data_IF_521179132194
#
_entry.id   IF_521179132194
#
_cell.length_a   1.000
_cell.length_b   1.000
_cell.length_c   1.000
_cell.angle_alpha   90.00
_cell.angle_beta   90.00
_cell.angle_gamma   90.00
#
_symmetry.space_group_name_H-M   'P 1'
#
loop_
_entity.id
_entity.type
_entity.pdbx_description
1 polymer ?
#
# COMPACT_ATOMS: atom_id res chain seq x y z
N UNK A 1 -20.49 13.32 49.17
CA UNK A 1 -19.05 13.25 48.86
C UNK A 1 -19.12 11.64 47.87
N UNK A 2 -18.63 12.89 46.80
CA UNK A 2 -18.17 11.70 45.82
C UNK A 2 -17.03 12.45 44.91
N UNK A 3 -15.67 11.85 45.19
CA UNK A 3 -14.70 12.23 45.08
C UNK A 3 -14.18 12.66 43.56
N UNK A 4 -13.24 13.86 43.94
CA UNK A 4 -12.03 14.36 42.86
C UNK A 4 -11.85 13.89 41.34
N UNK A 5 -12.33 15.28 40.67
CA UNK A 5 -12.25 15.66 39.63
C UNK A 5 -10.36 15.64 39.86
N UNK A 6 -10.31 14.49 38.96
CA UNK A 6 -8.49 14.05 38.96
C UNK A 6 -8.41 14.10 37.34
N UNK A 7 -7.79 15.42 37.64
CA UNK A 7 -7.23 15.99 36.52
C UNK A 7 -6.05 14.63 36.09
N UNK A 8 -6.84 13.88 34.61
CA UNK A 8 -5.80 13.03 34.21
C UNK A 8 -4.20 13.34 33.56
N UNK A 9 -3.33 13.24 34.16
CA UNK A 9 -2.11 13.77 34.20
C UNK A 9 -1.22 12.49 33.43
N UNK A 10 -0.38 12.62 32.39
CA UNK A 10 0.25 12.19 31.62
C UNK A 10 1.59 12.58 31.79
N UNK A 11 2.60 11.63 31.70
CA UNK A 11 3.96 12.16 31.39
C UNK A 11 4.63 11.31 30.02
N UNK A 12 5.20 12.44 29.40
CA UNK A 12 5.45 12.00 27.90
C UNK A 12 6.90 12.59 27.98
N UNK A 13 8.20 11.67 27.49
CA UNK A 13 9.31 11.71 27.44
C UNK A 13 8.85 11.69 26.21
N UNK A 14 9.98 12.64 25.04
CA UNK A 14 9.96 12.34 23.51
C UNK A 14 11.28 13.43 22.92
N UNK A 15 11.60 12.81 21.80
CA UNK A 15 12.37 13.53 21.41
C UNK A 15 12.45 14.83 20.94
N UNK A 16 12.74 15.61 20.56
CA UNK A 16 12.32 17.26 20.45
C UNK A 16 14.12 18.18 20.00
N UNK A 17 14.83 17.29 18.93
CA UNK A 17 15.75 18.35 18.57
C UNK A 17 15.79 18.97 17.45
N UNK A 18 16.89 20.12 17.01
CA UNK A 18 16.43 21.36 15.92
C UNK A 18 17.01 20.44 14.56
N UNK A 19 17.12 19.50 14.10
CA UNK A 19 17.28 18.82 13.08
C UNK A 19 17.02 17.42 13.26
N UNK A 20 15.95 16.94 13.94
CA UNK A 20 14.95 15.45 14.11
C UNK A 20 14.00 15.93 14.36
N UNK A 21 12.87 15.17 13.80
CA UNK A 21 11.45 15.64 13.94
C UNK A 21 11.10 13.67 14.61
N UNK A 22 10.75 13.58 15.82
CA UNK A 22 10.63 12.10 15.69
C UNK A 22 8.56 12.30 15.99
N UNK A 23 8.38 11.09 14.49
CA UNK A 23 7.05 11.16 14.19
C UNK A 23 5.81 10.67 15.51
N UNK A 24 6.57 9.62 15.75
CA UNK A 24 6.14 8.96 17.14
C UNK A 24 5.40 9.90 19.10
N UNK A 25 6.77 10.78 19.03
CA UNK A 25 6.73 11.69 19.78
C UNK A 25 5.49 12.32 19.42
N UNK A 26 5.40 13.22 18.42
CA UNK A 26 4.36 13.97 18.33
C UNK A 26 2.50 13.21 18.19
N UNK A 27 2.92 11.81 17.50
CA UNK A 27 1.53 10.93 17.52
C UNK A 27 1.33 10.90 18.94
N UNK A 28 2.26 10.36 19.63
CA UNK A 28 1.75 9.86 21.42
C UNK A 28 0.75 11.34 22.28
N UNK A 29 2.05 12.25 21.45
CA UNK A 29 1.09 13.54 22.35
C UNK A 29 -0.06 14.41 21.91
N UNK A 30 -0.22 14.13 20.68
CA UNK A 30 -1.37 14.09 20.05
C UNK A 30 -3.00 13.02 20.73
N UNK A 31 -2.07 11.88 20.75
CA UNK A 31 -3.14 10.82 21.17
C UNK A 31 -3.49 10.91 23.07
N UNK A 32 -2.47 11.24 23.77
CA UNK A 32 -2.88 11.56 25.07
C UNK A 32 -3.83 12.90 25.29
N UNK A 33 -3.57 13.64 24.47
CA UNK A 33 -4.64 15.05 24.39
C UNK A 33 -5.64 14.81 23.71
N UNK A 34 -6.07 13.75 22.94
CA UNK A 34 -7.66 13.02 22.43
C UNK A 34 -8.14 12.39 23.18
N UNK A 35 -7.68 12.05 24.28
CA UNK A 35 -7.86 10.85 25.54
C UNK A 35 -8.48 11.93 26.74
N UNK A 36 -7.95 13.16 26.74
CA UNK A 36 -8.09 14.22 27.30
C UNK A 36 -7.30 14.50 28.68
N UNK A 37 -6.12 14.06 28.53
CA UNK A 37 -4.67 14.24 29.64
C UNK A 37 -4.05 15.45 29.39
N UNK A 38 -3.87 15.66 30.44
CA UNK A 38 -2.76 17.54 30.98
C UNK A 38 -1.58 16.55 30.71
N UNK A 39 -0.53 16.89 29.60
CA UNK A 39 0.49 16.54 29.51
C UNK A 39 2.08 16.94 30.41
N UNK A 40 2.59 16.48 30.85
CA UNK A 40 3.61 16.75 31.13
C UNK A 40 4.62 16.54 30.25
N UNK A 41 5.27 17.23 29.25
CA UNK A 41 6.09 16.95 27.58
C UNK A 41 7.49 17.10 28.42
N UNK A 42 8.26 16.11 28.56
CA UNK A 42 9.61 15.99 28.85
C UNK A 42 10.45 16.01 26.98
N UNK A 43 11.60 17.03 27.04
CA UNK A 43 12.10 16.91 25.62
C UNK A 43 13.39 16.37 25.74
N UNK A 44 13.82 15.22 25.43
CA UNK A 44 15.30 14.99 24.86
C UNK A 44 15.80 15.82 23.94
N UNK A 45 16.42 16.51 24.12
CA UNK A 45 17.00 17.61 23.37
C UNK A 45 18.46 17.04 22.31
N UNK A 46 19.03 15.76 23.31
CA UNK A 46 20.30 15.31 22.26
C UNK A 46 19.98 14.14 22.15
N UNK A 47 21.27 13.62 21.77
CA UNK A 47 21.30 12.22 21.67
C UNK A 47 21.96 11.66 23.04
N UNK A 48 22.79 12.14 23.31
CA UNK A 48 23.27 11.76 24.90
C UNK A 48 22.24 11.77 25.67
N UNK A 49 21.30 12.96 25.81
CA UNK A 49 20.38 12.62 26.76
C UNK A 49 18.96 11.52 26.35
N UNK A 50 18.71 10.97 25.30
CA UNK A 50 18.21 10.37 24.62
C UNK A 50 18.82 8.77 25.06
N UNK A 51 20.22 8.78 24.87
CA UNK A 51 20.80 7.45 25.36
C UNK A 51 21.00 7.19 26.61
N UNK A 52 20.90 8.26 27.45
CA UNK A 52 21.20 8.23 29.47
C UNK A 52 19.96 8.29 29.27
N UNK A 53 18.63 8.06 28.95
CA UNK A 53 17.02 8.23 29.10
C UNK A 53 16.37 7.26 28.85
N UNK A 54 17.20 6.08 27.69
CA UNK A 54 17.02 4.46 27.01
C UNK A 54 17.19 3.96 28.76
N UNK A 55 18.98 4.04 29.01
CA UNK A 55 19.68 3.31 29.78
C UNK A 55 18.90 3.28 31.36
N UNK A 56 18.81 4.30 31.82
CA UNK A 56 17.79 4.87 33.34
C UNK A 56 16.65 4.34 33.29
N UNK A 57 15.88 3.99 31.99
CA UNK A 57 14.93 3.06 32.21
C UNK A 57 14.38 1.90 31.46
N UNK A 58 15.27 1.39 31.09
CA UNK A 58 15.70 0.37 30.84
C UNK A 58 14.66 -0.15 28.93
N UNK A 59 15.17 1.32 28.28
CA UNK A 59 14.12 0.97 27.06
C UNK A 59 14.65 0.87 25.83
N UNK A 60 14.53 0.19 24.73
CA UNK A 60 15.41 0.19 23.44
C UNK A 60 14.63 1.77 22.78
N UNK A 61 13.44 2.56 22.51
CA UNK A 61 13.13 3.54 21.96
C UNK A 61 12.59 4.65 22.52
N UNK A 62 12.41 5.38 22.20
CA UNK A 62 11.25 7.15 22.54
C UNK A 62 10.45 7.11 21.27
N UNK A 63 9.36 8.04 21.79
CA UNK A 63 8.85 7.78 22.86
C UNK A 63 8.33 7.10 24.28
N UNK A 64 8.40 7.58 25.51
CA UNK A 64 8.26 6.89 26.34
C UNK A 64 6.69 7.46 26.68
N UNK A 65 5.83 6.70 27.30
CA UNK A 65 4.37 7.42 28.18
C UNK A 65 4.40 6.43 29.69
N UNK A 66 4.19 7.61 30.82
CA UNK A 66 3.59 7.44 31.90
C UNK A 66 2.50 7.99 32.35
N UNK A 67 1.88 7.07 32.99
CA UNK A 67 0.53 7.23 33.48
C UNK A 67 0.28 6.92 34.88
N UNK A 68 -0.21 7.73 35.65
CA UNK A 68 -0.29 7.47 37.21
C UNK A 68 1.00 7.18 37.56
N UNK A 69 1.82 7.29 37.49
CA UNK A 69 3.19 6.48 37.44
C UNK A 69 3.73 5.22 37.30
N UNK A 70 2.76 4.87 36.46
CA UNK A 70 3.52 3.88 36.04
C UNK A 70 3.73 3.78 34.16
N UNK A 71 4.77 2.94 33.67
CA UNK A 71 5.14 2.81 32.37
C UNK A 71 4.53 2.48 31.41
N UNK A 72 3.33 2.84 30.52
CA UNK A 72 3.01 2.54 29.68
C UNK A 72 3.80 2.05 28.06
N UNK A 73 4.57 2.66 27.86
CA UNK A 73 5.53 2.63 26.92
C UNK A 73 5.42 2.94 26.07
N UNK A 74 6.27 3.01 24.75
CA UNK A 74 6.11 3.58 23.08
C UNK A 74 4.57 3.85 23.11
N UNK A 75 5.00 4.51 21.41
CA UNK A 75 3.48 4.79 21.07
C UNK A 75 2.70 3.70 20.96
N UNK A 76 3.02 2.28 20.33
CA UNK A 76 2.29 1.37 20.03
C UNK A 76 1.35 0.70 21.90
N UNK A 77 2.40 0.43 22.87
CA UNK A 77 1.83 0.36 23.81
C UNK A 77 0.83 1.04 24.41
N UNK A 78 1.03 2.47 24.26
CA UNK A 78 0.23 3.71 24.61
C UNK A 78 -1.00 3.57 23.92
N UNK A 79 -1.21 3.21 22.47
CA UNK A 79 -2.11 3.02 21.65
C UNK A 79 -3.30 1.47 22.77
N UNK A 80 -2.39 0.48 22.16
CA UNK A 80 -3.03 -0.40 23.37
C UNK A 80 -4.22 -0.57 24.32
N UNK A 81 -3.50 0.89 25.12
CA UNK A 81 -3.91 0.70 26.72
C UNK A 81 -5.15 1.48 26.15
N UNK A 82 -4.94 2.63 25.41
CA UNK A 82 -6.38 3.22 25.23
C UNK A 82 -7.25 2.44 24.21
N UNK A 83 -7.03 1.15 24.18
CA UNK A 83 -8.10 0.18 23.38
C UNK A 83 -8.15 0.24 21.91
N UNK A 84 -7.34 0.88 21.14
CA UNK A 84 -6.70 1.25 19.91
C UNK A 84 -5.72 1.03 18.95
N UNK A 85 -5.11 -0.52 19.62
CA UNK A 85 -4.07 -1.27 18.72
C UNK A 85 -3.84 -0.85 17.49
N UNK A 86 -2.24 -1.02 16.74
CA UNK A 86 -2.28 -0.85 15.55
C UNK A 86 -2.68 -2.05 14.96
N UNK A 87 -3.08 -1.74 13.80
CA UNK A 87 -3.21 -3.06 12.83
C UNK A 87 -2.29 -4.20 12.74
N UNK A 88 -2.70 -5.48 12.89
CA UNK A 88 -1.72 -6.55 12.75
C UNK A 88 -0.79 -6.26 10.97
N UNK A 89 0.85 -5.61 11.30
CA UNK A 89 1.47 -6.04 10.55
C UNK A 89 1.53 -7.17 9.49
N UNK A 90 0.66 -8.02 9.41
CA UNK A 90 0.40 -8.73 8.28
C UNK A 90 -0.94 -9.03 8.56
N UNK A 91 -1.65 -8.53 8.87
CA UNK A 91 -3.45 -8.57 8.68
C UNK A 91 -3.42 -8.04 6.82
N UNK A 92 -4.09 -8.32 6.00
CA UNK A 92 -4.81 -8.36 5.01
C UNK A 92 -5.30 -7.07 4.81
N UNK A 93 -5.14 -5.95 3.76
CA UNK A 93 -5.21 -4.41 3.01
C UNK A 93 -5.70 -4.62 2.14
N UNK A 94 -7.25 -3.97 1.89
CA UNK A 94 -6.99 -3.51 0.36
C UNK A 94 -7.26 -2.33 -0.17
N UNK A 95 -6.88 -1.02 0.88
CA UNK A 95 -6.99 -0.14 0.95
C UNK A 95 -5.94 0.38 -0.24
N UNK A 96 -4.48 0.01 -0.37
CA UNK A 96 -3.98 0.31 -1.04
C UNK A 96 -4.78 0.32 -2.60
N UNK A 97 -5.33 -1.10 -3.04
CA UNK A 97 -5.67 -1.20 -4.37
C UNK A 97 -6.82 -0.86 -4.75
N UNK A 98 -8.12 -0.32 -3.40
CA UNK A 98 -9.17 0.16 -3.84
C UNK A 98 -8.95 1.60 -4.34
N UNK A 99 -8.00 2.18 -3.01
CA UNK A 99 -7.60 3.90 -4.12
C UNK A 99 -6.73 3.77 -5.36
N UNK A 100 -5.99 2.64 -6.07
CA UNK A 100 -5.88 3.22 -7.09
C UNK A 100 -6.47 2.56 -8.46
N UNK A 101 -7.69 1.60 -7.69
CA UNK A 101 -8.94 1.46 -8.66
C UNK A 101 -9.65 2.84 -8.49
N UNK A 102 -10.11 3.18 -7.64
CA UNK A 102 -11.10 4.49 -7.41
C UNK A 102 -10.33 6.10 -8.30
N UNK A 103 -8.68 6.03 -8.16
CA UNK A 103 -8.42 7.08 -9.01
C UNK A 103 -8.28 6.51 -10.17
N UNK A 104 -8.13 5.76 -10.90
CA UNK A 104 -8.69 5.26 -11.81
C UNK A 104 -9.69 5.80 -12.77
N UNK A 105 -10.46 5.18 -12.12
CA UNK A 105 -11.63 6.01 -12.21
C UNK A 105 -12.49 6.93 -12.24
N UNK A 106 -11.61 7.70 -11.31
CA UNK A 106 -12.17 9.07 -10.97
C UNK A 106 -11.29 9.49 -12.33
N UNK A 107 -10.04 9.38 -12.83
CA UNK A 107 -9.15 10.09 -13.94
C UNK A 107 -10.15 9.39 -15.16
N UNK A 108 -10.45 8.39 -15.42
CA UNK A 108 -11.29 7.78 -16.97
C UNK A 108 -12.52 8.21 -16.77
N UNK A 109 -13.10 8.33 -15.84
CA UNK A 109 -14.66 9.60 -15.74
C UNK A 109 -14.41 10.88 -16.23
N UNK A 110 -13.27 11.42 -15.73
CA UNK A 110 -12.89 12.79 -15.64
C UNK A 110 -12.82 12.77 -17.29
N UNK A 111 -11.64 12.46 -17.99
CA UNK A 111 -11.45 12.32 -19.32
C UNK A 111 -12.63 11.94 -20.20
N UNK A 112 -13.20 11.19 -19.83
CA UNK A 112 -14.82 11.01 -20.73
C UNK A 112 -15.74 12.30 -20.61
N UNK A 113 -15.50 13.17 -19.58
CA UNK A 113 -16.50 13.97 -19.41
C UNK A 113 -15.81 15.64 -20.09
N UNK A 114 -14.80 15.38 -19.87
CA UNK A 114 -13.70 16.29 -20.91
C UNK A 114 -13.72 16.25 -22.29
N UNK A 115 -13.99 14.97 -22.71
CA UNK A 115 -13.88 14.74 -24.16
C UNK A 115 -14.75 14.42 -25.02
N UNK A 116 -16.32 14.52 -23.70
CA UNK A 116 -17.50 14.09 -24.96
C UNK A 116 -18.79 14.50 -24.03
N UNK A 117 -18.47 15.30 -23.04
CA UNK A 117 -19.56 15.79 -22.03
C UNK A 117 -20.48 15.15 -21.19
N UNK A 118 -19.92 13.94 -21.34
CA UNK A 118 -20.51 13.13 -20.43
C UNK A 118 -19.17 11.87 -19.80
N UNK A 119 -19.40 11.61 -18.47
CA UNK A 119 -18.40 10.66 -17.80
C UNK A 119 -18.92 8.91 -18.42
N UNK A 120 -19.92 9.00 -18.22
CA UNK A 120 -20.51 7.72 -18.90
C UNK A 120 -20.58 7.05 -20.01
N UNK A 121 -19.08 6.45 -20.90
CA UNK A 121 -19.04 6.09 -22.21
C UNK A 121 -18.19 4.90 -22.11
N UNK A 122 -18.44 4.07 -23.28
CA UNK A 122 -17.79 3.02 -23.74
C UNK A 122 -16.13 2.80 -23.19
N UNK A 123 -15.89 4.74 -23.67
CA UNK A 123 -14.87 4.80 -23.79
C UNK A 123 -14.03 5.47 -22.67
N UNK A 124 -14.83 5.47 -21.86
CA UNK A 124 -14.47 5.62 -19.85
C UNK A 124 -14.49 4.30 -19.36
N UNK A 125 -15.23 3.39 -20.34
CA UNK A 125 -14.68 1.50 -19.64
C UNK A 125 -13.49 1.13 -19.49
N UNK A 126 -13.09 1.74 -21.42
CA UNK A 126 -11.94 1.70 -21.88
C UNK A 126 -10.37 1.49 -21.01
N UNK A 127 -10.69 3.36 -20.89
CA UNK A 127 -10.23 3.99 -20.03
C UNK A 127 -9.89 4.18 -18.36
N UNK A 128 -10.99 3.46 -18.15
CA UNK A 128 -10.23 2.62 -16.94
C UNK A 128 -9.72 1.55 -16.51
N UNK A 129 -9.69 0.79 -17.34
CA UNK A 129 -9.30 -0.76 -17.69
C UNK A 129 -7.41 -0.33 -17.67
N UNK A 130 -6.88 0.74 -18.71
CA UNK A 130 -6.21 0.97 -19.15
C UNK A 130 -5.21 1.57 -18.28
N UNK A 131 -5.77 3.02 -17.84
CA UNK A 131 -5.11 3.64 -16.87
C UNK A 131 -5.40 2.88 -15.28
N UNK A 132 -5.36 2.27 -15.12
CA UNK A 132 -5.54 1.53 -14.02
C UNK A 132 -4.09 0.40 -13.97
N UNK A 133 -4.58 -0.21 -14.86
CA UNK A 133 -3.12 -1.16 -15.67
C UNK A 133 -1.48 0.19 -15.34
N UNK A 134 -1.75 1.24 -15.88
CA UNK A 134 -0.70 1.54 -16.03
C UNK A 134 -0.62 2.36 -14.16
N UNK A 135 -1.08 2.51 -13.43
CA UNK A 135 -1.00 2.73 -12.02
C UNK A 135 -0.55 1.74 -11.19
N UNK A 136 -1.01 0.40 -11.52
CA UNK A 136 -0.55 -0.57 -11.06
C UNK A 136 1.01 -1.69 -11.63
N UNK A 137 0.90 -1.13 -12.88
CA UNK A 137 2.32 -1.23 -13.77
C UNK A 137 3.50 -0.12 -12.88
N UNK A 138 2.92 1.02 -12.72
CA UNK A 138 3.74 2.00 -11.59
C UNK A 138 4.62 1.57 -10.50
N UNK A 139 3.16 1.18 -9.78
CA UNK A 139 4.16 0.52 -8.37
C UNK A 139 4.24 -0.72 -8.43
N UNK A 140 4.40 -1.60 -9.70
CA UNK A 140 5.62 -3.00 -9.95
C UNK A 140 6.70 -1.85 -10.01
N UNK A 141 7.06 -0.74 -10.90
CA UNK A 141 8.02 0.16 -11.20
C UNK A 141 8.85 0.84 -10.26
N UNK A 142 8.26 1.51 -8.91
CA UNK A 142 8.82 1.94 -7.78
C UNK A 142 9.81 0.81 -7.30
N UNK A 143 9.84 -0.54 -7.24
CA UNK A 143 10.51 -1.20 -6.70
C UNK A 143 10.38 -2.44 -7.36
N UNK A 144 11.18 -2.56 -8.45
CA UNK A 144 11.16 -3.72 -9.29
C UNK A 144 11.63 -4.88 -8.89
N UNK A 145 12.68 -4.91 -7.66
CA UNK A 145 13.95 -5.71 -7.21
C UNK A 145 12.41 -6.43 -6.16
N UNK A 146 11.97 -5.18 -5.51
CA UNK A 146 11.13 -6.66 -4.28
C UNK A 146 9.85 -6.80 -5.18
N UNK A 147 9.73 -6.46 -6.25
CA UNK A 147 8.38 -6.86 -7.10
C UNK A 147 8.64 -8.30 -7.64
N UNK A 148 10.15 -8.16 -8.14
CA UNK A 148 10.73 -9.69 -9.34
C UNK A 148 10.43 -10.44 -8.22
N UNK A 149 11.04 -10.40 -6.87
CA UNK A 149 11.45 -11.40 -5.92
C UNK A 149 10.05 -12.52 -5.81
N UNK A 150 8.98 -11.12 -5.34
CA UNK A 150 7.59 -11.58 -4.67
C UNK A 150 7.17 -12.12 -5.82
N UNK A 151 7.23 -12.15 -7.52
CA UNK A 151 6.79 -12.80 -8.81
C UNK A 151 7.09 -13.64 -9.30
N UNK A 152 8.20 -14.02 -8.89
CA UNK A 152 9.30 -15.69 -8.89
C UNK A 152 8.14 -16.20 -8.07
N UNK A 153 7.62 -16.01 -6.93
CA UNK A 153 6.93 -17.14 -5.81
C UNK A 153 6.37 -17.91 -6.53
N UNK A 154 5.18 -17.20 -7.43
CA UNK A 154 3.93 -17.60 -8.19
C UNK A 154 4.34 -18.15 -9.78
N UNK A 155 4.76 -16.88 -10.42
CA UNK A 155 4.37 -16.71 -11.97
C UNK A 155 5.26 -17.86 -12.33
N UNK A 156 4.79 -18.67 -13.23
CA UNK A 156 5.43 -20.02 -14.11
C UNK A 156 6.64 -19.52 -14.90
N UNK A 157 6.30 -18.36 -15.79
CA UNK A 157 6.99 -18.36 -16.73
C UNK A 157 8.19 -17.49 -16.56
N UNK A 158 7.87 -16.53 -14.85
CA UNK A 158 9.10 -15.78 -14.72
C UNK A 158 9.97 -17.15 -13.42
N UNK A 159 9.70 -17.98 -13.11
CA UNK A 159 10.38 -18.68 -12.11
C UNK A 159 11.29 -20.11 -13.50
N UNK A 160 10.72 -19.73 -14.86
CA UNK A 160 11.68 -20.74 -15.78
C UNK A 160 12.83 -19.56 -16.26
N UNK A 161 12.65 -18.53 -16.32
CA UNK A 161 13.12 -17.69 -16.98
C UNK A 161 12.93 -15.74 -16.42
N UNK A 162 14.19 -15.89 -15.31
CA UNK A 162 14.19 -15.12 -14.38
C UNK A 162 14.38 -13.73 -14.71
N UNK A 163 15.17 -13.28 -16.07
CA UNK A 163 14.80 -12.04 -16.87
C UNK A 163 13.39 -11.56 -17.31
N UNK A 164 12.35 -12.31 -17.48
CA UNK A 164 11.15 -12.25 -17.55
C UNK A 164 10.55 -11.06 -16.44
N UNK A 165 11.02 -11.47 -15.03
CA UNK A 165 10.52 -11.09 -14.17
C UNK A 165 10.91 -9.30 -14.32
N UNK A 166 11.70 -8.93 -14.44
CA UNK A 166 12.41 -7.47 -14.54
C UNK A 166 11.78 -6.88 -15.46
N UNK A 167 11.42 -7.60 -16.98
CA UNK A 167 11.16 -6.49 -17.85
C UNK A 167 9.20 -6.72 -17.81
N UNK A 168 8.77 -7.71 -17.55
CA UNK A 168 7.48 -7.35 -17.15
C UNK A 168 6.45 -6.14 -16.61
N UNK A 169 6.96 -5.80 -15.89
CA UNK A 169 6.49 -4.27 -15.25
C UNK A 169 6.64 -3.05 -16.30
N UNK A 170 7.78 -3.40 -17.09
CA UNK A 170 7.60 -2.04 -17.88
C UNK A 170 6.81 -2.36 -19.34
N UNK A 171 6.69 -3.95 -19.33
CA UNK A 171 5.59 -4.21 -20.95
C UNK A 171 4.56 -3.91 -20.36
N UNK A 172 3.73 -4.42 -19.24
CA UNK A 172 2.67 -3.95 -18.98
C UNK A 172 2.05 -2.51 -18.80
N UNK A 173 3.48 -1.65 -17.95
CA UNK A 173 3.67 -0.11 -18.44
C UNK A 173 2.76 0.44 -19.86
N UNK A 174 3.67 -0.60 -20.70
CA UNK A 174 4.17 0.26 -22.04
C UNK A 174 2.65 -0.03 -22.99
N UNK A 175 2.13 -1.36 -22.76
CA UNK A 175 0.62 -1.65 -23.29
C UNK A 175 -0.38 -1.17 -22.48
N UNK A 176 -0.49 -0.34 -21.13
CA UNK A 176 -1.51 0.35 -20.72
C UNK A 176 -1.37 1.75 -21.35
N UNK A 177 -0.28 2.24 -21.24
CA UNK A 177 -0.29 3.53 -22.14
C UNK A 177 -0.63 3.52 -23.81
N UNK A 178 -0.01 2.50 -24.49
CA UNK A 178 -0.51 2.47 -26.00
C UNK A 178 -2.64 2.11 -25.94
N UNK A 179 -2.49 0.95 -24.83
CA UNK A 179 -3.95 0.89 -25.01
C UNK A 179 -4.78 2.18 -24.61
N UNK A 180 -3.91 3.53 -23.78
CA UNK A 180 -4.86 4.09 -23.45
C UNK A 180 -5.04 5.37 -24.63
N UNK A 181 -3.93 5.40 -24.94
CA UNK A 181 -3.77 5.95 -26.34
C UNK A 181 -4.20 5.52 -28.02
N UNK A 182 -5.06 4.04 -27.82
CA UNK A 182 -5.47 3.82 -28.83
C UNK A 182 -4.28 3.87 -29.83
N UNK A 183 -3.19 3.53 -29.62
CA UNK A 183 -1.87 3.83 -30.46
C UNK A 183 -1.30 2.28 -30.63
N UNK A 184 -0.71 2.52 -31.46
CA UNK A 184 -0.39 0.35 -32.01
C UNK A 184 -0.87 -0.38 -31.31
N UNK A 185 -2.30 -0.56 -31.94
CA UNK A 185 -2.65 -1.83 -31.37
C UNK A 185 -1.99 -3.35 -31.40
N UNK A 186 -1.02 -3.16 -32.64
CA UNK A 186 -0.38 -4.17 -33.33
C UNK A 186 0.22 -4.85 -32.05
N UNK A 187 1.09 -3.79 -31.41
CA UNK A 187 2.27 -3.74 -30.58
C UNK A 187 1.50 -4.02 -28.97
N UNK A 188 0.05 -3.73 -28.55
CA UNK A 188 -0.39 -3.08 -27.12
C UNK A 188 -1.20 -4.39 -27.11
N UNK A 189 -1.77 -5.34 -28.59
CA UNK A 189 -2.55 -6.37 -27.74
C UNK A 189 -1.69 -7.80 -27.60
N UNK A 190 -0.92 -8.10 -28.35
CA UNK A 190 0.17 -8.80 -27.94
C UNK A 190 0.47 -9.21 -26.74
N UNK A 191 1.31 -7.91 -26.17
CA UNK A 191 1.84 -7.62 -25.14
C UNK A 191 1.18 -8.15 -24.22
N UNK A 192 -0.20 -7.19 -23.87
CA UNK A 192 -1.09 -7.35 -22.76
C UNK A 192 -2.01 -8.66 -23.10
N UNK A 193 -2.20 -9.16 -24.24
CA UNK A 193 -2.60 -10.25 -24.34
C UNK A 193 -1.87 -11.67 -23.66
N UNK A 194 -0.36 -11.79 -24.28
CA UNK A 194 0.76 -12.69 -23.78
C UNK A 194 1.11 -12.51 -22.24
N UNK A 195 1.18 -11.26 -21.45
CA UNK A 195 1.17 -11.04 -19.98
C UNK A 195 -0.25 -11.55 -19.86
N UNK A 196 -1.02 -10.97 -19.84
CA UNK A 196 -2.22 -11.53 -19.34
C UNK A 196 -2.63 -13.08 -19.12
N UNK A 197 -2.28 -13.80 -20.43
CA UNK A 197 -2.59 -15.43 -20.39
C UNK A 197 -1.64 -16.30 -19.70
N UNK A 198 -0.90 -15.63 -19.42
CA UNK A 198 0.61 -16.76 -18.68
C UNK A 198 0.13 -15.92 -17.00
N UNK A 199 -0.16 -14.70 -16.75
CA UNK A 199 -0.34 -14.29 -15.58
C UNK A 199 -1.48 -14.74 -15.08
N UNK A 200 -2.67 -14.72 -16.05
CA UNK A 200 -3.91 -15.84 -14.98
C UNK A 200 -3.96 -17.07 -14.89
N UNK A 201 -3.12 -18.10 -15.72
CA UNK A 201 -2.95 -19.01 -15.44
C UNK A 201 -1.76 -19.43 -14.66
N UNK A 202 -0.77 -18.62 -14.25
CA UNK A 202 0.21 -18.31 -13.12
C UNK A 202 -1.01 -18.60 -11.84
N UNK A 203 -1.68 -17.13 -11.79
CA UNK A 203 -2.40 -16.92 -10.53
C UNK A 203 -3.25 -18.19 -10.34
N UNK A 204 -4.10 -18.38 -11.03
CA UNK A 204 -4.91 -19.64 -11.23
C UNK A 204 -4.34 -20.53 -10.35
N UNK A 205 -3.29 -21.04 -11.30
CA UNK A 205 -2.30 -22.43 -10.67
C UNK A 205 -1.98 -22.46 -9.50
N UNK A 206 -1.41 -21.13 -8.80
CA UNK A 206 -0.94 -21.21 -7.44
C UNK A 206 -2.05 -21.05 -6.75
N UNK A 207 -3.56 -20.14 -6.83
CA UNK A 207 -4.26 -19.89 -5.79
C UNK A 207 -5.46 -21.32 -5.76
N UNK A 208 -5.20 -21.33 -6.80
CA UNK A 208 -6.85 -22.60 -7.12
C UNK A 208 -6.16 -23.79 -6.94
N UNK A 209 -5.49 -24.36 -7.75
CA UNK A 209 -4.83 -25.44 -7.44
C UNK A 209 -3.84 -25.53 -6.65
N UNK A 210 -2.98 -25.26 -6.31
CA UNK A 210 -1.43 -24.78 -4.79
C UNK A 210 -2.65 -24.79 -3.90
N UNK A 211 -3.46 -23.83 -3.46
CA UNK A 211 -4.09 -23.53 -2.43
C UNK A 211 -3.07 -22.62 -1.48
N UNK A 212 -2.50 -21.65 -2.27
CA UNK A 212 -1.23 -21.25 -1.72
C UNK A 212 -1.67 -19.24 -1.31
N UNK A 213 -1.88 -18.81 0.39
CA UNK A 213 -1.90 -18.11 0.27
C UNK A 213 -0.80 -17.04 0.17
N UNK A 214 -0.56 -16.01 -0.84
CA UNK A 214 0.07 -15.23 -1.73
C UNK A 214 -0.07 -13.91 -1.07
N UNK A 215 0.98 -12.99 -0.78
CA UNK A 215 0.72 -11.56 -0.72
C UNK A 215 0.71 -11.09 -2.64
N UNK A 216 0.05 -9.92 -3.14
CA UNK A 216 0.27 -9.44 -4.15
C UNK A 216 1.00 -8.62 -4.19
N UNK A 217 1.89 -8.88 -5.40
CA UNK A 217 2.82 -7.96 -5.98
C UNK A 217 2.32 -6.78 -6.77
N UNK A 218 1.46 -6.59 -7.01
CA UNK A 218 0.65 -5.15 -7.80
C UNK A 218 0.29 -4.22 -7.34
N UNK A 219 0.96 -4.33 -5.90
CA UNK A 219 1.24 -2.97 -5.23
C UNK A 219 2.12 -2.85 -4.83
N UNK A 220 3.41 -3.31 -5.00
CA UNK A 220 4.39 -3.09 -4.83
C UNK A 220 5.21 -4.97 -3.52
N UNK A 221 6.51 -4.20 -3.53
CA UNK A 221 7.10 -5.00 -2.51
C UNK A 221 6.54 -5.01 -1.00
N UNK A 222 5.75 -4.18 -0.30
CA UNK A 222 5.38 -3.77 1.16
C UNK A 222 3.52 -3.72 1.17
N UNK A 223 3.19 -4.74 0.45
CA UNK A 223 1.82 -4.26 0.57
C UNK A 223 0.74 -5.98 0.87
N UNK A 224 0.15 -6.19 2.21
CA UNK A 224 -0.40 -7.10 2.91
C UNK A 224 -2.00 -7.58 1.95
N UNK A 225 -1.70 -7.16 0.33
CA UNK A 225 -3.14 -7.30 -0.44
C UNK A 225 -2.78 -8.71 -0.71
N UNK A 226 -3.86 -9.83 -0.06
CA UNK A 226 -4.20 -11.34 -1.41
C UNK A 226 -4.21 -11.51 -2.09
N UNK A 227 -3.17 -12.03 -2.78
CA UNK A 227 -3.40 -12.30 -4.40
C UNK A 227 -4.07 -12.36 -5.02
N UNK A 228 -4.98 -13.37 -4.77
CA UNK A 228 -5.75 -14.42 -5.32
C UNK A 228 -6.98 -13.71 -5.97
N UNK A 229 -7.97 -12.99 -5.47
CA UNK A 229 -8.84 -12.34 -6.34
C UNK A 229 -8.96 -11.31 -7.07
N UNK A 230 -7.94 -10.76 -6.61
CA UNK A 230 -7.36 -8.58 -7.22
C UNK A 230 -6.36 -8.72 -8.36
N UNK A 231 -5.31 -10.06 -8.01
CA UNK A 231 -4.43 -10.36 -9.87
C UNK A 231 -5.03 -11.22 -10.85
N UNK A 232 -6.08 -11.83 -10.33
CA UNK A 232 -6.83 -13.00 -11.06
C UNK A 232 -7.83 -11.52 -12.01
N UNK A 233 -8.54 -10.54 -11.53
CA UNK A 233 -9.22 -10.19 -12.13
C UNK A 233 -8.42 -9.20 -13.08
N UNK A 234 -7.37 -8.64 -12.39
CA UNK A 234 -6.70 -7.67 -13.51
C UNK A 234 -6.13 -8.16 -14.50
N UNK A 235 -5.64 -9.19 -14.42
CA UNK A 235 -4.48 -10.66 -15.68
C UNK A 235 -6.17 -10.66 -16.47
N UNK A 236 -7.27 -10.82 -16.31
CA UNK A 236 -8.48 -11.27 -17.10
C UNK A 236 -9.20 -9.70 -17.69
N UNK A 237 -9.01 -8.58 -17.41
CA UNK A 237 -9.12 -7.69 -17.52
C UNK A 237 -8.25 -6.75 -18.58
N UNK A 238 -7.15 -7.45 -18.53
CA UNK A 238 -6.08 -7.38 -19.67
C UNK A 238 -6.41 -7.78 -20.92
N UNK A 239 -6.68 -9.46 -20.66
CA UNK A 239 -6.83 -10.58 -21.67
C UNK A 239 -8.11 -9.66 -22.10
N UNK A 240 -9.10 -9.67 -21.30
CA UNK A 240 -10.62 -9.23 -21.80
C UNK A 240 -10.47 -7.68 -23.15
N UNK A 241 -9.38 -6.38 -22.27
CA UNK A 241 -9.55 -5.64 -23.15
C UNK A 241 -9.23 -5.54 -24.66
N UNK A 242 -7.71 -6.66 -24.68
CA UNK A 242 -6.60 -7.23 -25.48
C UNK A 242 -7.84 -7.99 -26.81
N UNK A 243 -9.28 -8.50 -26.51
CA UNK A 243 -10.14 -9.40 -27.08
C UNK A 243 -10.41 -8.46 -27.53
N UNK A 244 -11.27 -7.36 -26.87
CA UNK A 244 -12.53 -6.37 -27.51
C UNK A 244 -11.71 -5.84 -28.38
N UNK A 245 -10.47 -4.83 -28.14
CA UNK A 245 -9.76 -4.13 -29.27
C UNK A 245 -9.17 -4.97 -30.14
N UNK A 246 -8.79 -6.21 -30.19
CA UNK A 246 -8.78 -7.05 -31.38
C UNK A 246 -10.74 -7.17 -32.50
N UNK A 247 -11.16 -7.34 -31.50
CA UNK A 247 -12.78 -7.42 -31.99
C UNK A 247 -12.92 -5.96 -32.86
N UNK A 248 -13.00 -4.73 -32.28
CA UNK A 248 -13.31 -3.26 -32.69
C UNK A 248 -11.65 -2.73 -33.09
N UNK A 249 -11.36 -2.70 -33.94
CA UNK A 249 -10.09 -2.26 -34.23
C UNK A 249 -10.48 -0.79 -34.47
#
# INVERSE_FOLDING_TARGET
>A
MTSSDRTRKAVLYRMVMEKHVCPFGLKSKHLLRSEGYEIEDHWLRTREETDAFKREHDVDTTPQTFIGGERIGGYTDLREHFGKPLPDPDATSYKPVLAVFATGAAIALAVSLLAFGTPFTVRAAEWFVSITMMLLAMLKLQDVESFSSMFLSYDLLARRYVPYSYVYPFGEWLAGALMTAHALPWISIPVAGFIGAIGAASVFCAVYVQKRELKCACVGGGSNVPLGFVSLTENLAMLGMAIWMLARP
#
